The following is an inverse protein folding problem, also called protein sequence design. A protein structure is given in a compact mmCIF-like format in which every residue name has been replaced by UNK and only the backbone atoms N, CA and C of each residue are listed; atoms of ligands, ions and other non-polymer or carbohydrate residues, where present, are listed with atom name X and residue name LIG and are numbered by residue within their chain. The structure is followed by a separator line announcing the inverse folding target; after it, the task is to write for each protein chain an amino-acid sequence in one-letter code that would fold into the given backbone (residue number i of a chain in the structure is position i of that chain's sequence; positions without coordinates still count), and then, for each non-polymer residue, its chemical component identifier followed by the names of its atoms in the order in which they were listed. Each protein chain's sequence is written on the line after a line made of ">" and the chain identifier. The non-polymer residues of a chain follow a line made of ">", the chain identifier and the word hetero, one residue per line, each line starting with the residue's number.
data_IF_464640136096
#
_entry.id   IF_464640136096
#
_cell.length_a   1.000
_cell.length_b   1.000
_cell.length_c   1.000
_cell.angle_alpha   90.00
_cell.angle_beta   90.00
_cell.angle_gamma   90.00
#
_symmetry.space_group_name_H-M   'P 1'
#
loop_
_entity.id
_entity.type
_entity.pdbx_description
1 polymer ?
#
# COMPACT_ATOMS: atom_id res chain seq x y z
N UNK A 1 20.21 24.00 40.82
CA UNK A 1 20.41 23.48 39.25
C UNK A 1 19.39 24.77 38.29
N UNK A 2 20.43 25.35 37.72
CA UNK A 2 20.32 26.46 37.02
C UNK A 2 19.31 26.53 35.67
N UNK A 3 18.48 27.10 35.12
CA UNK A 3 17.54 27.12 33.96
C UNK A 3 19.06 28.24 33.33
N UNK A 4 18.97 28.09 31.77
CA UNK A 4 19.48 28.60 30.80
C UNK A 4 18.59 29.01 29.72
N UNK A 5 18.16 30.41 29.55
CA UNK A 5 17.42 31.31 28.83
C UNK A 5 17.93 31.99 28.03
N UNK A 6 17.75 32.20 26.55
CA UNK A 6 17.88 33.15 25.80
C UNK A 6 19.34 33.97 25.40
N UNK A 7 19.02 34.07 23.57
CA UNK A 7 19.75 35.44 22.94
C UNK A 7 21.24 34.75 22.57
N UNK A 8 21.51 34.87 21.52
CA UNK A 8 22.51 34.66 20.98
C UNK A 8 22.26 36.58 20.10
N UNK A 9 23.49 36.93 20.18
CA UNK A 9 23.46 38.73 20.04
C UNK A 9 23.39 38.68 18.58
N UNK A 10 22.84 40.18 18.17
CA UNK A 10 22.61 41.22 17.40
C UNK A 10 24.14 41.58 16.90
N UNK A 11 24.78 41.84 15.79
CA UNK A 11 25.96 43.28 15.25
C UNK A 11 25.87 42.61 13.96
N UNK A 12 25.16 43.16 13.17
CA UNK A 12 25.63 44.06 12.42
C UNK A 12 26.99 44.26 11.86
N UNK A 13 26.66 44.80 10.68
CA UNK A 13 28.13 44.97 9.19
C UNK A 13 26.85 46.06 8.07
N UNK A 14 27.91 46.93 7.92
CA UNK A 14 27.88 47.88 7.20
C UNK A 14 27.01 48.03 5.94
N UNK A 15 26.24 48.67 5.75
CA UNK A 15 25.77 49.15 3.87
C UNK A 15 26.72 49.95 3.22
N UNK A 16 26.65 49.08 1.96
CA UNK A 16 27.31 50.32 0.85
C UNK A 16 26.28 50.07 -0.03
N UNK A 17 26.25 51.49 -0.72
CA UNK A 17 25.01 51.54 -1.26
C UNK A 17 25.72 51.49 -3.13
N UNK A 18 25.69 50.73 -3.82
CA UNK A 18 25.98 51.11 -5.75
C UNK A 18 24.80 51.03 -6.63
N UNK A 19 23.70 51.80 -6.62
CA UNK A 19 22.92 51.86 -8.01
C UNK A 19 24.27 51.93 -9.46
N UNK A 20 24.15 50.60 -10.18
CA UNK A 20 23.26 51.63 -11.53
C UNK A 20 22.92 50.48 -12.18
N UNK A 21 21.81 50.65 -13.61
CA UNK A 21 21.47 50.18 -14.44
C UNK A 21 19.97 49.53 -14.27
N UNK A 22 19.30 50.23 -14.94
CA UNK A 22 17.72 49.09 -15.62
C UNK A 22 18.76 49.05 -16.58
N UNK A 23 19.07 47.86 -17.14
CA UNK A 23 19.28 46.87 -18.14
C UNK A 23 18.01 46.10 -18.45
N UNK A 24 17.60 46.27 -19.46
CA UNK A 24 16.53 44.90 -19.75
C UNK A 24 17.03 43.81 -19.48
N UNK A 25 16.93 42.98 -18.45
CA UNK A 25 16.91 41.63 -18.26
C UNK A 25 16.53 40.93 -19.57
N UNK A 26 16.72 40.69 -20.40
CA UNK A 26 16.15 39.51 -21.31
C UNK A 26 16.13 38.36 -20.35
N UNK A 27 15.14 38.08 -19.45
CA UNK A 27 15.30 36.84 -18.92
C UNK A 27 14.99 35.93 -20.19
N UNK A 28 16.05 35.36 -20.90
CA UNK A 28 15.54 34.23 -21.27
C UNK A 28 14.80 33.29 -20.55
N UNK A 29 13.69 32.97 -20.52
CA UNK A 29 12.85 31.76 -20.41
C UNK A 29 13.55 30.89 -20.60
N UNK A 30 14.34 30.02 -20.42
CA UNK A 30 14.67 28.95 -20.38
C UNK A 30 12.98 27.96 -20.08
N UNK A 31 12.60 27.81 -21.38
CA UNK A 31 11.43 27.43 -21.17
C UNK A 31 11.84 26.03 -21.15
N UNK A 32 11.77 25.17 -19.99
CA UNK A 32 12.14 24.14 -19.50
C UNK A 32 10.44 23.31 -20.46
N UNK A 33 11.18 22.90 -21.59
CA UNK A 33 10.22 22.23 -22.61
C UNK A 33 10.24 20.70 -21.49
N UNK A 34 8.93 20.91 -20.83
CA UNK A 34 8.29 19.54 -20.46
C UNK A 34 8.03 19.13 -20.93
N UNK A 35 8.70 18.35 -21.98
CA UNK A 35 8.34 16.87 -22.86
C UNK A 35 7.43 16.14 -21.96
N UNK A 36 6.10 16.69 -22.46
CA UNK A 36 5.03 15.69 -21.72
C UNK A 36 5.73 14.28 -21.80
N UNK A 37 6.10 13.59 -20.25
CA UNK A 37 6.83 11.94 -20.62
C UNK A 37 5.31 11.07 -21.54
N UNK A 38 5.85 10.17 -22.31
CA UNK A 38 5.34 9.60 -23.20
C UNK A 38 3.88 8.96 -22.09
N UNK A 39 3.37 8.44 -22.49
CA UNK A 39 1.83 8.06 -20.97
C UNK A 39 2.82 6.99 -20.86
N UNK A 40 2.84 5.86 -20.17
CA UNK A 40 2.92 4.96 -19.69
C UNK A 40 2.06 3.46 -20.25
N UNK A 41 3.10 3.01 -20.71
CA UNK A 41 2.24 1.58 -21.53
C UNK A 41 1.17 1.41 -20.86
N UNK A 42 0.15 0.80 -21.36
CA UNK A 42 -0.98 -0.21 -20.66
C UNK A 42 -0.52 -1.37 -19.82
N UNK A 43 -0.73 -1.73 -18.41
CA UNK A 43 -0.71 -3.08 -18.49
C UNK A 43 -1.40 -4.02 -18.90
N UNK A 44 -1.01 -5.42 -19.04
CA UNK A 44 -1.66 -6.10 -19.87
C UNK A 44 -2.70 -6.79 -18.66
N UNK A 45 -4.39 -6.85 -19.67
CA UNK A 45 -5.02 -7.54 -18.56
C UNK A 45 -4.70 -8.53 -18.60
N UNK A 46 -5.22 -9.11 -16.74
CA UNK A 46 -4.89 -10.80 -16.97
C UNK A 46 -6.53 -11.22 -16.67
N UNK A 47 -6.59 -12.08 -17.01
CA UNK A 47 -7.90 -12.80 -16.57
C UNK A 47 -8.15 -13.60 -15.55
N UNK A 48 -9.30 -13.49 -14.70
CA UNK A 48 -9.58 -14.49 -13.37
C UNK A 48 -8.71 -15.96 -13.46
N UNK A 49 -8.60 -16.40 -12.16
CA UNK A 49 -7.85 -17.38 -11.94
C UNK A 49 -8.91 -18.27 -11.33
N UNK A 50 -8.73 -19.32 -11.87
CA UNK A 50 -9.57 -20.43 -11.89
C UNK A 50 -8.99 -21.75 -11.54
N UNK A 51 -9.54 -22.98 -11.28
CA UNK A 51 -8.98 -24.47 -11.17
C UNK A 51 -7.56 -24.97 -11.09
N UNK A 52 -7.19 -23.61 -10.16
CA UNK A 52 -5.73 -23.56 -9.52
C UNK A 52 -5.09 -24.18 -8.24
N UNK A 53 -4.73 -24.91 -7.84
CA UNK A 53 -3.86 -24.97 -6.67
C UNK A 53 -2.65 -23.72 -6.64
N UNK A 54 -2.93 -22.61 -5.73
CA UNK A 54 -2.35 -21.65 -5.59
C UNK A 54 -1.64 -21.80 -4.31
N UNK A 55 -0.36 -21.82 -4.84
CA UNK A 55 0.93 -21.67 -3.30
C UNK A 55 0.62 -20.15 -2.99
N UNK A 56 0.77 -20.07 -1.30
CA UNK A 56 0.67 -18.71 -0.87
C UNK A 56 1.61 -18.23 0.03
N UNK A 57 2.35 -17.13 0.32
CA UNK A 57 3.19 -16.89 1.04
C UNK A 57 2.67 -15.96 1.96
N UNK A 58 1.93 -16.04 2.90
CA UNK A 58 0.96 -15.16 4.07
C UNK A 58 1.95 -14.33 5.16
N UNK A 59 2.45 -13.10 5.00
CA UNK A 59 2.93 -12.34 6.38
C UNK A 59 2.04 -11.29 6.72
N UNK A 60 2.07 -11.10 8.35
CA UNK A 60 0.77 -10.52 9.01
C UNK A 60 1.65 -10.12 9.80
N UNK A 61 1.56 -8.46 9.76
CA UNK A 61 2.24 -7.67 10.25
C UNK A 61 0.86 -6.45 11.32
N UNK A 62 1.89 -6.50 12.81
CA UNK A 62 0.46 -6.56 13.39
C UNK A 62 1.09 -5.05 14.37
N UNK A 63 1.08 -3.45 13.98
CA UNK A 63 1.56 -2.44 14.59
C UNK A 63 1.17 -2.38 15.92
N UNK A 64 1.57 -2.24 17.25
CA UNK A 64 1.29 -2.12 18.67
C UNK A 64 0.86 -0.56 19.05
N UNK A 65 -0.15 -0.73 20.04
CA UNK A 65 -0.06 0.37 21.22
C UNK A 65 0.19 -0.04 22.48
N UNK A 66 0.48 0.43 23.19
CA UNK A 66 0.71 -0.04 24.63
C UNK A 66 -0.53 -0.31 25.35
N UNK A 67 -1.47 0.36 24.88
CA UNK A 67 -3.10 0.37 25.60
C UNK A 67 -3.74 -1.33 24.87
N UNK A 68 -3.16 -1.83 23.99
CA UNK A 68 -3.53 -3.19 23.54
C UNK A 68 -3.72 -4.32 24.31
N UNK A 69 -5.01 -4.94 24.74
CA UNK A 69 -4.80 -6.30 25.27
C UNK A 69 -4.15 -7.47 24.22
N UNK A 70 -3.70 -8.32 24.70
CA UNK A 70 -2.55 -9.00 23.70
C UNK A 70 -3.92 -10.05 22.58
N UNK A 71 -5.57 -9.66 23.25
CA UNK A 71 -6.34 -10.47 22.32
C UNK A 71 -6.10 -9.53 20.93
N UNK A 72 -5.76 -9.09 20.66
CA UNK A 72 -5.28 -8.68 19.08
C UNK A 72 -4.40 -9.66 18.44
N UNK A 73 -3.86 -10.06 18.97
CA UNK A 73 -2.78 -11.26 18.37
C UNK A 73 -2.88 -11.96 17.55
N UNK A 74 -3.85 -12.55 17.28
CA UNK A 74 -4.46 -13.92 16.67
C UNK A 74 -3.43 -14.58 15.98
N UNK A 75 -3.50 -15.62 16.00
CA UNK A 75 -2.48 -15.91 14.51
C UNK A 75 -3.57 -16.09 13.76
N UNK A 76 -3.85 -15.21 12.52
CA UNK A 76 -4.93 -15.79 11.58
C UNK A 76 -4.20 -16.43 10.49
N UNK A 77 -3.10 -17.16 10.10
CA UNK A 77 -2.91 -17.47 8.86
C UNK A 77 -3.53 -18.87 8.66
N UNK A 78 -3.71 -19.34 9.49
CA UNK A 78 -4.71 -20.67 9.15
C UNK A 78 -6.15 -20.16 8.82
N UNK A 79 -6.88 -19.17 9.64
CA UNK A 79 -7.75 -18.33 8.93
C UNK A 79 -7.96 -18.05 8.03
N UNK A 80 -7.36 -17.02 7.76
CA UNK A 80 -6.92 -16.57 6.13
C UNK A 80 -6.77 -18.13 5.02
N UNK A 81 -6.21 -19.33 5.39
CA UNK A 81 -6.23 -20.11 4.29
C UNK A 81 -7.71 -20.90 4.36
N UNK A 82 -8.22 -21.28 5.46
CA UNK A 82 -9.31 -21.61 5.41
C UNK A 82 -10.52 -20.54 4.73
N UNK A 83 -10.62 -19.60 4.88
CA UNK A 83 -11.29 -18.52 4.18
C UNK A 83 -11.32 -18.30 2.96
N UNK A 84 -9.55 -18.52 2.09
CA UNK A 84 -9.49 -18.40 1.06
C UNK A 84 -9.89 -19.21 0.30
N UNK A 85 -9.83 -21.06 1.23
CA UNK A 85 -10.45 -22.05 0.32
C UNK A 85 -11.78 -21.74 0.29
N UNK A 86 -12.39 -21.22 1.06
CA UNK A 86 -14.28 -21.47 1.06
C UNK A 86 -14.82 -20.57 -0.26
N UNK A 87 -13.49 -18.86 -0.09
CA UNK A 87 -14.18 -18.62 -1.60
C UNK A 87 -13.92 -19.01 -2.83
N UNK A 88 -12.06 -19.70 -2.51
CA UNK A 88 -11.60 -20.24 -3.72
C UNK A 88 -13.05 -21.37 -4.16
N UNK A 89 -13.76 -21.98 -3.71
CA UNK A 89 -14.50 -23.22 -4.05
C UNK A 89 -15.69 -23.24 -5.22
N UNK A 90 -16.04 -22.04 -5.39
CA UNK A 90 -17.14 -21.66 -6.32
C UNK A 90 -15.95 -21.47 -7.48
N UNK A 91 -14.60 -21.06 -7.77
CA UNK A 91 -13.99 -21.17 -8.61
C UNK A 91 -12.93 -22.27 -9.03
N UNK A 92 -12.90 -23.01 -8.14
CA UNK A 92 -12.11 -24.40 -8.65
C UNK A 92 -10.84 -24.09 -7.92
N UNK A 93 -10.70 -22.99 -7.33
CA UNK A 93 -9.36 -22.77 -6.60
C UNK A 93 -8.96 -23.37 -5.49
N UNK A 94 -7.94 -23.95 -4.95
CA UNK A 94 -7.41 -24.20 -3.36
C UNK A 94 -6.28 -23.49 -3.45
N UNK A 95 -6.10 -23.32 -1.91
CA UNK A 95 -5.11 -22.35 -1.47
C UNK A 95 -4.26 -23.15 -0.65
N UNK A 96 -3.01 -23.26 -0.56
CA UNK A 96 -1.75 -23.74 0.47
C UNK A 96 -0.90 -22.95 0.63
N UNK A 97 -0.30 -22.51 2.05
CA UNK A 97 1.45 -22.07 1.93
C UNK A 97 2.41 -22.76 1.65
N UNK A 98 3.49 -21.70 1.27
CA UNK A 98 4.19 -22.74 0.97
C UNK A 98 4.92 -22.94 1.82
N UNK A 99 5.80 -24.30 1.41
CA UNK A 99 6.31 -25.93 2.12
C UNK A 99 7.62 -25.65 1.38
N UNK A 100 8.45 -24.65 0.59
CA UNK A 100 9.57 -24.70 -0.10
C UNK A 100 9.07 -24.51 -1.49
N UNK A 101 8.44 -24.49 -1.98
CA UNK A 101 7.69 -24.52 -3.06
C UNK A 101 7.45 -23.11 -4.08
N UNK A 102 7.48 -22.80 -5.86
CA UNK A 102 7.01 -21.59 -5.78
C UNK A 102 5.86 -21.57 -5.63
N UNK A 103 6.10 -19.95 -5.23
CA UNK A 103 4.91 -18.81 -4.85
C UNK A 103 4.42 -18.17 -6.02
N UNK A 104 2.90 -18.84 -5.74
CA UNK A 104 1.83 -17.98 -6.96
C UNK A 104 1.66 -16.41 -6.07
N UNK A 105 1.33 -16.25 -5.07
CA UNK A 105 1.04 -15.09 -4.32
C UNK A 105 1.71 -14.78 -2.57
N UNK A 106 2.30 -13.37 -2.56
CA UNK A 106 2.39 -12.99 -1.40
C UNK A 106 1.15 -12.39 -0.60
N UNK A 107 0.66 -12.58 0.60
CA UNK A 107 -0.05 -11.63 1.22
C UNK A 107 1.07 -10.59 2.48
N UNK A 108 0.73 -9.67 2.02
CA UNK A 108 1.37 -8.79 3.50
C UNK A 108 0.40 -8.24 4.01
N UNK A 109 -0.03 -8.64 5.16
CA UNK A 109 -1.25 -8.05 6.19
C UNK A 109 -0.34 -6.95 6.68
N UNK A 110 -1.19 -5.84 7.13
CA UNK A 110 -0.59 -4.54 7.69
C UNK A 110 -1.40 -4.18 8.39
N UNK A 111 -1.96 -4.65 10.15
CA UNK A 111 -2.76 -4.04 10.91
C UNK A 111 -2.46 -3.26 11.49
N UNK A 112 -3.64 -2.47 12.24
CA UNK A 112 -3.00 -1.49 13.53
C UNK A 112 -4.08 -0.88 14.38
N UNK A 113 -3.71 -0.47 15.24
CA UNK A 113 -4.87 -0.51 16.46
C UNK A 113 -4.58 1.14 17.11
N UNK A 114 -5.52 1.69 17.13
CA UNK A 114 -5.02 3.12 17.75
C UNK A 114 -5.50 3.06 19.12
N UNK A 115 -6.25 2.14 19.60
CA UNK A 115 -5.85 1.65 21.31
C UNK A 115 -7.23 2.07 21.91
N UNK A 116 -8.21 2.12 20.99
CA UNK A 116 -9.82 2.53 21.47
C UNK A 116 -10.64 1.18 20.85
N UNK A 117 -9.81 0.09 20.37
CA UNK A 117 -10.61 -1.55 20.25
C UNK A 117 -10.86 -0.80 18.65
N UNK A 118 -10.31 0.05 18.15
CA UNK A 118 -10.49 0.32 16.33
C UNK A 118 -9.34 -0.11 15.65
N UNK A 119 -9.73 -1.20 15.29
CA UNK A 119 -8.59 -1.97 14.15
C UNK A 119 -8.33 -1.07 12.57
N UNK A 120 -7.68 -0.83 12.25
CA UNK A 120 -7.46 -0.31 10.49
C UNK A 120 -5.85 -1.49 10.13
N UNK A 121 -6.53 -1.30 8.64
CA UNK A 121 -5.46 -2.22 7.91
C UNK A 121 -5.89 -2.43 6.63
N UNK A 122 -4.61 -2.99 6.01
CA UNK A 122 -4.25 -2.85 4.24
C UNK A 122 -3.69 -4.48 4.25
N UNK A 123 -4.27 -4.97 2.75
CA UNK A 123 -3.23 -6.03 2.49
C UNK A 123 -2.49 -5.77 1.07
N UNK A 124 -1.12 -6.21 1.16
CA UNK A 124 -0.53 -5.72 -0.52
C UNK A 124 -0.61 -7.44 -0.78
N UNK A 125 -1.26 -7.25 -1.94
CA UNK A 125 -1.26 -8.72 -2.42
C UNK A 125 0.06 -8.71 -3.82
N UNK A 126 0.72 -9.39 -3.92
CA UNK A 126 1.86 -9.36 -5.02
C UNK A 126 1.54 -10.53 -5.53
N UNK A 127 2.09 -11.37 -7.07
CA UNK A 127 2.11 -12.37 -7.53
C UNK A 127 2.40 -12.45 -9.07
N UNK A 128 1.37 -13.86 -9.52
CA UNK A 128 1.16 -14.61 -10.43
C UNK A 128 1.84 -13.52 -11.70
N UNK A 129 3.12 -14.19 -12.35
CA UNK A 129 4.03 -14.15 -13.42
C UNK A 129 4.31 -12.70 -13.80
N UNK A 130 3.97 -11.76 -13.44
CA UNK A 130 4.29 -10.77 -13.79
C UNK A 130 4.47 -9.33 -12.76
N UNK A 131 4.51 -10.00 -11.16
CA UNK A 131 5.18 -8.87 -10.20
C UNK A 131 3.98 -8.16 -10.31
N UNK A 132 2.74 -8.17 -10.62
CA UNK A 132 1.41 -7.47 -10.03
C UNK A 132 1.55 -7.23 -8.49
N UNK A 133 1.78 -5.81 -8.07
CA UNK A 133 1.24 -5.50 -6.29
C UNK A 133 0.46 -4.55 -6.44
N UNK A 134 -0.86 -5.08 -5.48
CA UNK A 134 -2.12 -4.36 -5.43
C UNK A 134 -2.31 -4.42 -3.79
N UNK A 135 -2.63 -2.96 -3.80
CA UNK A 135 -2.72 -2.78 -2.59
C UNK A 135 -3.70 -2.12 -1.94
N UNK A 136 -4.65 -3.31 -1.05
CA UNK A 136 -5.77 -2.84 -0.97
C UNK A 136 -6.52 -2.40 0.80
N UNK A 137 -6.79 -1.70 0.68
CA UNK A 137 -6.70 -0.55 1.84
C UNK A 137 -8.33 -0.94 2.32
N UNK A 138 -8.26 -0.71 4.02
CA UNK A 138 -9.14 -0.71 4.71
C UNK A 138 -9.11 0.69 5.89
N UNK A 139 -8.90 1.62 5.54
CA UNK A 139 -9.27 2.36 6.37
C UNK A 139 -9.98 3.80 6.68
N UNK A 140 -11.15 3.02 6.00
CA UNK A 140 -12.28 4.69 5.74
C UNK A 140 -13.19 4.18 7.32
N UNK A 141 -13.06 2.98 7.64
CA UNK A 141 -14.26 2.52 8.59
C UNK A 141 -13.33 1.48 9.67
N UNK A 142 -12.86 1.86 10.86
CA UNK A 142 -12.48 1.32 11.87
C UNK A 142 -13.00 0.08 12.31
N UNK A 143 -12.91 -1.41 12.16
CA UNK A 143 -13.29 -2.04 12.77
C UNK A 143 -13.45 -2.51 13.91
N UNK A 144 -14.29 -2.97 14.69
CA UNK A 144 -13.96 -3.39 16.31
C UNK A 144 -13.33 -4.60 16.56
N UNK A 145 -13.32 -5.23 15.37
CA UNK A 145 -12.18 -7.02 15.60
C UNK A 145 -11.18 -6.93 14.96
N UNK A 146 -10.01 -7.49 14.65
CA UNK A 146 -8.84 -7.79 13.72
C UNK A 146 -9.47 -8.80 13.16
N UNK A 147 -10.08 -9.93 13.49
CA UNK A 147 -10.98 -11.16 12.85
C UNK A 147 -11.78 -10.81 11.48
N UNK A 148 -12.22 -9.88 11.67
CA UNK A 148 -13.73 -9.00 10.82
C UNK A 148 -12.72 -8.27 9.81
N UNK A 149 -11.63 -7.16 10.30
CA UNK A 149 -10.57 -6.69 9.35
C UNK A 149 -10.11 -7.75 8.79
N UNK A 150 -9.68 -8.76 8.91
CA UNK A 150 -8.86 -9.53 8.45
C UNK A 150 -9.56 -10.31 7.32
N UNK A 151 -10.68 -10.78 7.84
CA UNK A 151 -11.96 -11.31 6.84
C UNK A 151 -12.21 -10.25 5.65
N UNK A 152 -12.31 -8.96 6.03
CA UNK A 152 -12.61 -8.41 4.66
C UNK A 152 -11.63 -8.02 3.84
N UNK A 153 -10.53 -8.06 4.50
CA UNK A 153 -9.38 -7.46 3.53
C UNK A 153 -8.54 -8.84 2.83
N UNK A 154 -9.20 -10.35 3.03
CA UNK A 154 -9.43 -11.31 2.76
C UNK A 154 -10.25 -11.73 1.60
N UNK A 155 -11.31 -10.90 1.56
CA UNK A 155 -12.64 -11.05 0.35
C UNK A 155 -11.91 -9.71 -0.49
N UNK A 156 -11.54 -8.59 0.06
CA UNK A 156 -11.32 -8.27 -1.39
C UNK A 156 -9.57 -8.58 -1.61
N UNK A 157 -8.96 -9.53 -1.45
CA UNK A 157 -7.80 -9.83 -1.81
C UNK A 157 -7.98 -10.78 -2.82
N UNK A 158 -9.19 -11.78 -2.61
CA UNK A 158 -9.77 -12.49 -3.32
C UNK A 158 -10.47 -12.20 -4.50
N UNK A 159 -11.06 -10.98 -4.24
CA UNK A 159 -11.86 -10.67 -5.72
C UNK A 159 -11.15 -10.04 -6.73
N UNK A 160 -9.90 -9.98 -6.24
CA UNK A 160 -8.86 -9.56 -7.01
C UNK A 160 -8.52 -10.40 -7.89
N UNK A 161 -8.13 -11.81 -7.20
CA UNK A 161 -7.82 -13.28 -8.45
C UNK A 161 -9.35 -13.67 -8.69
N UNK A 162 -10.39 -13.64 -7.96
CA UNK A 162 -11.82 -14.13 -8.77
C UNK A 162 -11.96 -13.08 -9.70
N UNK A 163 -12.22 -11.46 -9.91
CA UNK A 163 -11.82 -10.94 -10.94
C UNK A 163 -10.99 -10.75 -12.03
N UNK A 164 -10.00 -11.31 -12.08
CA UNK A 164 -8.56 -10.62 -12.63
C UNK A 164 -8.55 -9.58 -12.40
N UNK A 165 -7.50 -8.90 -13.68
CA UNK A 165 -7.18 -7.25 -13.34
C UNK A 165 -7.02 -6.52 -14.87
N UNK A 166 -7.31 -5.43 -14.54
CA UNK A 166 -7.23 -4.57 -16.07
C UNK A 166 -6.54 -3.07 -15.69
N UNK A 167 -5.96 -2.60 -16.46
CA UNK A 167 -5.40 -0.87 -16.69
C UNK A 167 -6.81 -0.13 -15.93
N UNK A 168 -7.07 0.88 -14.92
CA UNK A 168 -8.45 1.35 -14.92
C UNK A 168 -7.89 2.78 -15.68
N UNK A 169 -6.83 2.88 -16.51
CA UNK A 169 -6.73 4.32 -17.35
C UNK A 169 -7.83 4.61 -18.04
N UNK A 170 -8.51 5.63 -18.73
CA UNK A 170 -9.64 5.63 -19.64
C UNK A 170 -8.76 5.34 -21.09
N UNK A 171 -7.66 5.33 -21.44
CA UNK A 171 -6.37 5.16 -22.32
C UNK A 171 -6.31 3.43 -22.48
N UNK A 172 -6.73 2.72 -21.33
CA UNK A 172 -6.28 1.77 -21.56
C UNK A 172 -7.15 0.28 -21.50
N UNK A 173 -7.16 -0.57 -22.79
CA UNK A 173 -8.28 -1.47 -22.91
C UNK A 173 -8.96 -1.81 -21.77
N UNK A 174 -10.16 -1.37 -21.56
CA UNK A 174 -11.18 -2.38 -20.71
C UNK A 174 -11.88 -3.54 -21.27
N UNK A 175 -11.45 -4.88 -21.03
CA UNK A 175 -12.40 -5.83 -21.35
C UNK A 175 -12.75 -6.73 -20.26
#
# INVERSE_FOLDING_TARGET
>A
MKRSAWSLLVSAVLAAALLPGCGPMTQTQARSHHRAAAPAPCSTPVAPIRNNNLIVVINYNYSYNAKDPTAGRGWHKGDIIAHLNDLGRSDGNSFAESNGQAVNFYFNYTLNNDGQEHFTGSIELSGWGQGHIATLYSGQYPYASSAQLTSDLTDKAYAYIHGGWHDSRPNCPQY
#
